data_IF_057198574164
#
_entry.id   IF_057198574164
#
_cell.length_a   1.000
_cell.length_b   1.000
_cell.length_c   1.000
_cell.angle_alpha   90.00
_cell.angle_beta   90.00
_cell.angle_gamma   90.00
#
_symmetry.space_group_name_H-M   'P 1'
#
loop_
_entity.id
_entity.type
_entity.pdbx_description
1 polymer ?
#
# COMPACT_ATOMS: atom_id res chain seq x y z
N UNK A 1 -7.32 -5.38 -29.18
CA UNK A 1 -7.89 -5.20 -27.59
C UNK A 1 -7.98 -6.60 -27.18
N UNK A 2 -7.04 -6.58 -25.90
CA UNK A 2 -7.47 -7.72 -24.82
C UNK A 2 -8.87 -8.01 -24.47
N UNK A 3 -9.51 -9.23 -25.02
CA UNK A 3 -11.03 -9.69 -24.31
C UNK A 3 -10.72 -10.03 -23.32
N UNK A 4 -10.61 -9.35 -21.68
CA UNK A 4 -10.76 -9.50 -20.75
C UNK A 4 -11.70 -10.66 -20.04
N UNK A 5 -13.08 -10.55 -20.87
CA UNK A 5 -14.51 -10.91 -20.48
C UNK A 5 -14.42 -12.71 -20.92
N UNK A 6 -14.08 -12.84 -22.47
CA UNK A 6 -13.11 -14.33 -22.90
C UNK A 6 -12.15 -14.86 -21.51
N UNK A 7 -11.09 -13.71 -21.20
CA UNK A 7 -10.22 -14.47 -19.97
C UNK A 7 -10.78 -14.78 -19.22
N UNK A 8 -11.42 -14.34 -18.45
CA UNK A 8 -12.00 -14.15 -17.20
C UNK A 8 -13.59 -15.30 -17.20
N UNK A 9 -14.03 -15.79 -18.35
CA UNK A 9 -15.47 -16.25 -18.45
C UNK A 9 -15.68 -16.99 -16.91
N UNK A 10 -15.17 -17.76 -16.44
CA UNK A 10 -15.08 -18.98 -16.27
C UNK A 10 -14.51 -19.03 -14.76
N UNK A 11 -13.90 -18.24 -14.39
CA UNK A 11 -13.44 -17.53 -13.51
C UNK A 11 -13.10 -16.50 -12.10
N UNK A 12 -13.84 -16.50 -11.03
CA UNK A 12 -13.72 -15.45 -10.09
C UNK A 12 -12.75 -14.76 -10.02
N UNK A 13 -13.09 -13.85 -10.28
CA UNK A 13 -11.49 -12.30 -10.22
C UNK A 13 -11.70 -11.59 -8.86
N UNK A 14 -10.59 -11.69 -8.49
CA UNK A 14 -10.03 -11.68 -7.32
C UNK A 14 -8.40 -9.75 -7.29
N UNK A 15 -9.13 -8.85 -7.41
CA UNK A 15 -7.92 -7.66 -7.27
C UNK A 15 -7.84 -7.56 -5.84
N UNK A 16 -6.44 -7.36 -5.25
CA UNK A 16 -5.54 -6.69 -4.72
C UNK A 16 -5.46 -5.41 -4.34
N UNK A 17 -6.33 -4.60 -3.65
CA UNK A 17 -6.22 -3.18 -3.24
C UNK A 17 -5.27 -2.99 -2.75
N UNK A 18 -4.36 -1.65 -2.32
CA UNK A 18 -3.74 -1.04 -1.34
C UNK A 18 -3.95 0.39 -0.87
N UNK A 19 -5.24 0.70 -1.49
CA UNK A 19 -5.03 2.54 -1.81
C UNK A 19 -3.97 3.12 -2.30
N UNK A 20 -3.57 2.33 -3.10
CA UNK A 20 -2.39 3.43 -3.90
C UNK A 20 -3.36 3.29 -5.39
N UNK A 21 -2.66 4.30 -6.45
CA UNK A 21 -2.69 4.77 -7.69
C UNK A 21 -3.28 3.49 -8.49
N UNK A 22 -1.71 2.22 -8.55
CA UNK A 22 -1.92 1.51 -9.31
C UNK A 22 -2.95 0.27 -9.20
N UNK A 23 -3.43 0.03 -8.04
CA UNK A 23 -4.14 -0.52 -7.47
C UNK A 23 -5.68 -0.80 -8.27
N UNK A 24 -5.88 0.71 -7.98
CA UNK A 24 -7.59 1.81 -8.12
C UNK A 24 -7.43 1.67 -9.48
N UNK A 25 -6.52 1.67 -10.17
CA UNK A 25 -6.65 2.00 -11.76
C UNK A 25 -6.37 0.40 -12.32
N UNK A 26 -6.62 -0.54 -11.54
CA UNK A 26 -6.20 -2.25 -12.05
C UNK A 26 -8.04 -2.42 -11.79
N UNK A 27 -8.87 -1.97 -11.04
CA UNK A 27 -9.70 -1.83 -10.60
C UNK A 27 -10.83 -1.07 -11.47
N UNK A 28 -10.49 0.01 -11.98
CA UNK A 28 -11.40 1.43 -13.07
C UNK A 28 -10.68 0.04 -14.30
N UNK A 29 -9.77 -0.36 -14.80
CA UNK A 29 -9.60 -1.16 -16.06
C UNK A 29 -10.80 -1.99 -16.28
N UNK A 30 -11.00 -2.66 -15.42
CA UNK A 30 -12.11 -3.85 -15.14
C UNK A 30 -13.59 -3.11 -15.71
N UNK A 31 -13.72 -2.17 -14.90
CA UNK A 31 -15.04 -1.97 -15.64
C UNK A 31 -14.91 -0.73 -16.89
N UNK A 32 -13.93 -0.36 -17.06
CA UNK A 32 -13.58 -0.19 -18.54
C UNK A 32 -13.68 -1.24 -19.28
N UNK A 33 -13.48 -2.44 -19.26
CA UNK A 33 -13.43 -3.47 -19.67
C UNK A 33 -15.19 -4.05 -20.23
N UNK A 34 -16.15 -3.94 -19.55
CA UNK A 34 -17.22 -3.49 -19.15
C UNK A 34 -17.49 -5.00 -17.93
N UNK A 35 -17.35 -4.98 -17.21
CA UNK A 35 -17.28 -5.37 -15.76
C UNK A 35 -18.22 -4.69 -14.89
N UNK A 36 -18.97 -4.93 -14.43
CA UNK A 36 -19.71 -4.39 -13.36
C UNK A 36 -18.95 -4.72 -12.14
N UNK A 37 -19.02 -3.79 -10.91
CA UNK A 37 -18.25 -3.35 -9.28
C UNK A 37 -18.92 -4.91 -9.00
N UNK A 38 -19.86 -5.65 -9.50
CA UNK A 38 -20.57 -6.61 -8.60
C UNK A 38 -19.60 -8.03 -9.32
N UNK A 39 -18.99 -8.23 -10.12
CA UNK A 39 -18.34 -8.77 -11.14
C UNK A 39 -16.92 -9.40 -10.47
N UNK A 40 -16.17 -8.45 -9.75
CA UNK A 40 -14.87 -9.00 -9.48
C UNK A 40 -14.82 -8.38 -7.92
N UNK A 41 -13.97 -9.09 -7.12
CA UNK A 41 -14.21 -8.59 -5.40
C UNK A 41 -12.72 -8.07 -5.33
N UNK A 42 -12.57 -7.19 -4.35
CA UNK A 42 -11.53 -6.10 -3.87
C UNK A 42 -11.64 -7.07 -2.43
N UNK A 43 -9.58 -7.10 -2.25
CA UNK A 43 -9.63 -7.57 -1.53
C UNK A 43 -7.93 -6.51 -0.74
N UNK A 44 -7.99 -6.07 0.45
CA UNK A 44 -7.23 -5.59 1.28
C UNK A 44 -6.79 -6.11 2.37
N UNK A 45 -5.19 -6.05 2.39
CA UNK A 45 -4.60 -6.54 3.39
C UNK A 45 -4.21 -5.85 4.21
N UNK A 46 -5.11 -5.51 5.55
CA UNK A 46 -4.46 -4.30 6.88
C UNK A 46 -3.86 -4.86 7.38
N UNK A 47 -2.77 -4.09 7.47
CA UNK A 47 -1.52 -4.45 8.35
C UNK A 47 -1.71 -3.54 9.71
N UNK A 48 -2.82 -2.93 9.94
CA UNK A 48 -2.79 -1.78 11.08
C UNK A 48 -1.86 -1.26 11.38
N UNK A 49 -0.68 -1.18 10.48
CA UNK A 49 0.20 -0.13 9.94
C UNK A 49 0.06 1.14 8.97
N UNK A 50 -0.72 1.29 7.94
CA UNK A 50 -1.19 1.96 7.12
C UNK A 50 -1.07 3.43 7.47
N UNK A 51 -1.12 4.23 6.97
CA UNK A 51 -1.46 6.10 7.32
C UNK A 51 -3.06 6.12 7.39
N UNK A 52 -3.60 7.07 7.97
CA UNK A 52 -5.42 6.94 8.54
C UNK A 52 -5.44 7.59 7.01
N UNK A 53 -5.36 7.96 6.29
CA UNK A 53 -5.20 9.36 4.88
C UNK A 53 -5.91 7.78 3.74
N UNK A 54 -5.02 6.61 4.72
CA UNK A 54 -5.26 5.58 3.52
C UNK A 54 -6.55 4.72 3.61
N UNK A 55 -7.47 4.80 4.77
CA UNK A 55 -8.41 4.32 5.41
C UNK A 55 -9.63 4.76 4.98
N UNK A 56 -9.28 6.39 5.37
CA UNK A 56 -10.23 6.93 4.62
C UNK A 56 -10.67 7.34 3.35
N UNK A 57 -9.32 6.52 2.45
CA UNK A 57 -9.54 6.86 0.94
C UNK A 57 -10.16 5.16 0.49
N UNK A 58 -9.51 4.61 0.87
CA UNK A 58 -10.51 2.96 1.01
C UNK A 58 -11.76 3.08 0.95
N UNK A 59 -12.36 3.95 1.90
CA UNK A 59 -13.90 4.13 2.20
C UNK A 59 -14.37 5.01 0.88
N UNK A 60 -13.25 6.25 0.71
CA UNK A 60 -14.02 6.45 -0.62
C UNK A 60 -14.20 6.04 -1.51
N UNK A 61 -13.16 4.90 -1.92
CA UNK A 61 -12.95 4.09 -3.11
C UNK A 61 -14.02 2.89 -2.98
N UNK A 62 -14.48 2.60 -2.16
CA UNK A 62 -15.59 1.61 -2.14
C UNK A 62 -17.14 2.30 -2.95
N UNK A 63 -17.33 3.90 -2.65
CA UNK A 63 -18.13 4.18 -3.73
C UNK A 63 -18.40 4.04 -5.28
N UNK A 64 -16.74 4.07 -5.46
CA UNK A 64 -16.64 4.26 -7.14
C UNK A 64 -16.10 2.88 -7.52
N UNK A 65 -15.92 2.02 -6.78
CA UNK A 65 -15.53 0.34 -6.99
C UNK A 65 -16.12 -0.22 -6.49
N UNK A 66 -16.85 -0.23 -5.53
CA UNK A 66 -17.47 -1.11 -4.47
C UNK A 66 -17.17 -2.11 -3.73
N UNK A 67 -17.42 -2.40 -2.86
CA UNK A 67 -16.79 -2.77 -1.53
C UNK A 67 -15.92 -3.96 -1.29
N UNK A 68 -14.88 -3.33 -0.26
CA UNK A 68 -13.50 -3.84 -0.39
C UNK A 68 -13.56 -4.84 0.79
N UNK A 69 -13.01 -5.36 0.57
CA UNK A 69 -12.79 -6.97 2.12
C UNK A 69 -11.56 -6.48 2.75
N UNK A 70 -11.70 -6.12 3.76
CA UNK A 70 -10.25 -5.90 5.02
C UNK A 70 -10.25 -7.08 5.31
N UNK A 71 -8.68 -7.81 4.73
CA UNK A 71 -8.49 -8.70 5.82
C UNK A 71 -7.25 -8.32 6.93
N UNK A 72 -7.53 -8.98 7.66
CA UNK A 72 -6.73 -8.75 9.37
C UNK A 72 -6.01 -9.95 9.43
N UNK A 73 -4.81 -9.91 9.96
CA UNK A 73 -3.59 -11.70 10.60
C UNK A 73 -4.57 -11.96 12.22
N UNK A 74 -5.35 -10.76 12.87
CA UNK A 74 -6.11 -10.82 14.14
C UNK A 74 -4.33 -11.46 14.78
N UNK A 75 -3.86 -11.07 15.44
CA UNK A 75 -2.82 -11.06 16.22
C UNK A 75 -3.04 -11.54 17.80
N UNK A 76 -3.43 -12.53 18.09
CA UNK A 76 -3.79 -12.68 19.61
C UNK A 76 -2.84 -11.98 20.53
N UNK A 77 -3.41 -11.59 21.64
CA UNK A 77 -2.38 -10.34 22.37
C UNK A 77 -2.38 -11.24 23.91
N UNK A 78 -0.75 -11.63 24.53
CA UNK A 78 -0.41 -12.26 25.67
C UNK A 78 -0.81 -11.51 26.68
N UNK A 79 -1.27 -11.92 27.64
CA UNK A 79 -1.62 -10.65 28.66
C UNK A 79 -1.15 -9.91 29.72
N UNK A 80 -0.06 -10.54 29.77
CA UNK A 80 1.13 -9.18 30.01
C UNK A 80 1.53 -8.57 29.05
N UNK A 81 1.29 -7.98 27.62
CA UNK A 81 1.14 -6.92 26.64
C UNK A 81 -0.02 -6.39 26.46
N UNK A 82 -0.90 -6.75 26.84
CA UNK A 82 -2.15 -5.79 26.91
C UNK A 82 -1.96 -4.62 26.85
N UNK A 83 -1.89 -4.08 27.74
CA UNK A 83 -1.45 -2.75 28.78
C UNK A 83 -0.50 -1.88 27.59
N UNK A 84 0.37 -2.51 26.89
CA UNK A 84 1.44 -1.34 26.18
C UNK A 84 0.72 -1.73 24.59
N UNK A 85 0.05 -2.90 24.44
CA UNK A 85 -0.41 -3.06 23.21
C UNK A 85 -1.58 -1.57 23.30
N UNK A 86 -2.78 -1.80 24.14
CA UNK A 86 -3.50 -0.92 23.95
C UNK A 86 -2.81 -0.34 23.91
N UNK A 87 -1.96 0.93 24.97
CA UNK A 87 -1.73 2.16 24.81
C UNK A 87 -1.36 2.51 23.39
N UNK A 88 -0.28 1.69 22.93
CA UNK A 88 0.03 2.24 21.44
C UNK A 88 -0.51 2.23 20.56
N UNK A 89 -1.90 1.30 20.43
CA UNK A 89 -3.39 1.49 19.56
C UNK A 89 -3.97 2.96 19.86
N UNK A 90 -4.05 2.95 21.28
CA UNK A 90 -4.78 4.06 21.53
C UNK A 90 -4.13 5.42 20.63
N UNK A 91 -2.95 5.94 21.17
CA UNK A 91 -2.09 6.61 20.04
C UNK A 91 -1.93 6.80 19.35
N UNK A 92 -2.11 5.25 18.23
CA UNK A 92 -2.13 5.28 16.59
C UNK A 92 -3.62 5.45 16.42
N UNK A 93 -3.91 5.46 16.88
CA UNK A 93 -5.68 5.74 16.54
C UNK A 93 -6.46 4.58 16.34
N UNK A 94 -6.28 3.30 16.31
CA UNK A 94 -6.77 2.19 15.44
C UNK A 94 -6.10 0.81 16.19
N UNK A 95 -6.04 -0.40 16.06
CA UNK A 95 -5.82 -1.83 16.19
C UNK A 95 -4.84 -1.62 15.30
N UNK A 96 -3.62 -2.06 15.56
CA UNK A 96 -2.49 -2.63 15.27
C UNK A 96 -1.34 -4.03 14.75
N UNK A 97 -2.23 -4.51 14.26
CA UNK A 97 -1.34 -6.15 13.93
C UNK A 97 0.31 -6.29 13.90
N UNK A 98 0.41 -5.23 12.91
CA UNK A 98 2.24 -4.89 13.01
C UNK A 98 2.63 -4.31 14.55
N UNK A 99 2.12 -3.74 15.15
CA UNK A 99 2.65 -3.27 16.60
C UNK A 99 2.46 -4.50 17.64
N UNK A 100 1.16 -5.13 17.32
CA UNK A 100 1.11 -6.28 18.36
C UNK A 100 2.51 -7.17 17.63
N UNK A 101 2.65 -8.26 16.53
CA UNK A 101 4.00 -8.89 16.26
C UNK A 101 5.04 -8.33 16.35
N UNK A 102 5.12 -6.80 16.56
CA UNK A 102 6.74 -6.59 17.53
C UNK A 102 7.12 -6.18 18.63
N UNK A 103 5.75 -6.13 19.31
CA UNK A 103 5.82 -6.70 20.81
C UNK A 103 5.59 -8.13 21.23
N UNK A 104 5.05 -8.94 20.08
CA UNK A 104 5.27 -10.61 20.68
C UNK A 104 6.41 -11.23 20.27
N UNK A 105 7.02 -10.90 19.62
CA UNK A 105 8.76 -11.42 19.18
C UNK A 105 9.69 -10.22 19.29
N UNK A 106 9.82 -8.94 19.79
CA UNK A 106 10.76 -8.09 20.30
C UNK A 106 11.89 -7.68 18.78
N UNK A 107 10.95 -7.56 17.89
CA UNK A 107 11.23 -7.20 16.92
C UNK A 107 10.69 -6.75 15.94
N UNK A 108 11.19 -5.50 14.93
CA UNK A 108 10.79 -5.06 13.60
C UNK A 108 11.50 -5.68 12.12
N UNK A 109 10.57 -6.15 11.23
CA UNK A 109 10.50 -6.74 9.92
C UNK A 109 11.91 -6.06 9.44
N UNK A 110 12.32 -7.14 8.98
CA UNK A 110 14.13 -6.40 8.20
C UNK A 110 14.10 -7.27 7.14
N UNK A 111 15.01 -6.66 6.05
CA UNK A 111 15.43 -7.17 4.80
C UNK A 111 16.55 -8.36 5.37
N UNK A 112 16.48 -9.42 4.42
CA UNK A 112 15.94 -9.78 3.58
C UNK A 112 14.55 -10.61 4.40
N UNK A 113 14.26 -10.47 5.83
CA UNK A 113 13.03 -11.74 6.13
C UNK A 113 12.30 -10.18 7.00
N UNK A 114 11.08 -9.61 5.36
CA UNK A 114 10.31 -9.15 5.67
C UNK A 114 8.36 -9.69 6.12
N UNK A 115 9.01 -10.41 7.44
CA UNK A 115 7.42 -10.68 8.09
C UNK A 115 6.14 -10.03 7.88
N UNK A 116 6.73 -9.17 7.88
CA UNK A 116 5.06 -8.13 7.67
C UNK A 116 4.53 -8.29 6.05
N UNK A 117 5.33 -8.94 5.42
CA UNK A 117 4.62 -9.30 4.35
C UNK A 117 4.00 -11.44 4.02
N UNK A 118 4.82 -11.53 4.87
CA UNK A 118 4.30 -13.17 5.11
C UNK A 118 2.91 -12.67 5.84
N UNK A 119 3.17 -12.63 6.99
CA UNK A 119 2.55 -12.54 8.10
C UNK A 119 0.67 -11.42 8.28
N UNK A 120 1.16 -10.61 7.67
CA UNK A 120 0.23 -9.61 7.74
C UNK A 120 -0.45 -9.30 5.99
N UNK A 121 -0.11 -9.88 5.19
CA UNK A 121 -0.27 -9.72 4.05
C UNK A 121 -0.80 -11.06 2.83
N UNK A 122 0.08 -11.83 2.81
CA UNK A 122 0.18 -13.31 2.41
C UNK A 122 -0.46 -14.56 2.75
N UNK A 123 -0.33 -14.41 4.52
CA UNK A 123 -1.62 -15.16 5.07
C UNK A 123 -2.63 -15.07 4.85
N UNK A 124 -3.22 -13.59 5.50
CA UNK A 124 -4.81 -13.63 5.88
C UNK A 124 -5.14 -14.04 4.41
N UNK A 125 -4.64 -13.32 3.50
CA UNK A 125 -4.73 -13.85 2.06
C UNK A 125 -4.83 -14.79 1.79
N UNK A 126 -3.92 -15.69 1.66
CA UNK A 126 -4.24 -17.45 1.39
C UNK A 126 -5.20 -17.89 1.89
N UNK A 127 -5.05 -17.75 3.50
CA UNK A 127 -6.51 -18.17 4.26
C UNK A 127 -8.34 -17.87 3.89
N UNK A 128 -7.73 -16.50 3.05
CA UNK A 128 -9.42 -16.04 2.36
C UNK A 128 -9.74 -17.01 1.04
N UNK A 129 -8.51 -16.79 0.41
CA UNK A 129 -8.26 -17.25 -0.68
C UNK A 129 -8.88 -18.76 -0.71
N UNK A 130 -8.64 -19.98 -0.18
CA UNK A 130 -8.97 -21.40 0.53
C UNK A 130 -10.29 -21.37 1.06
N UNK A 131 -11.08 -20.13 1.38
CA UNK A 131 -12.43 -20.18 1.67
C UNK A 131 -13.08 -19.84 0.07
N UNK A 132 -12.42 -20.10 -0.82
CA UNK A 132 -13.26 -20.01 -2.21
C UNK A 132 -13.76 -21.32 -2.83
N UNK A 133 -14.75 -21.39 -3.17
CA UNK A 133 -15.16 -22.85 -3.41
C UNK A 133 -14.97 -23.11 -5.69
N UNK A 134 -14.63 -21.78 -6.06
CA UNK A 134 -14.52 -21.65 -7.36
C UNK A 134 -13.15 -21.30 -7.69
N UNK A 135 -12.90 -21.59 -8.83
CA UNK A 135 -11.60 -20.94 -9.67
C UNK A 135 -10.95 -19.90 -9.54
N UNK A 136 -10.50 -19.73 -9.32
CA UNK A 136 -9.97 -17.58 -9.30
C UNK A 136 -8.79 -17.25 -9.74
N UNK A 137 -8.61 -15.76 -10.32
CA UNK A 137 -7.33 -14.98 -10.73
C UNK A 137 -7.11 -14.07 -9.92
N UNK A 138 -5.59 -13.79 -9.64
CA UNK A 138 -5.85 -12.74 -8.65
C UNK A 138 -4.90 -11.60 -9.44
N UNK A 139 -5.71 -10.51 -9.51
CA UNK A 139 -5.31 -9.26 -10.37
C UNK A 139 -4.71 -8.36 -9.77
N UNK A 140 -3.26 -8.07 -9.97
CA UNK A 140 -2.42 -6.96 -8.84
C UNK A 140 -1.86 -6.08 -9.75
N UNK A 141 -2.65 -4.65 -9.48
CA UNK A 141 -1.75 -2.99 -10.25
C UNK A 141 -0.22 -3.32 -9.72
N UNK A 142 0.35 -3.71 -10.54
CA UNK A 142 2.07 -3.58 -10.95
C UNK A 142 2.41 -3.53 -12.12
N UNK A 143 2.95 -2.25 -12.25
CA UNK A 143 3.90 -1.55 -13.59
C UNK A 143 5.44 -1.96 -13.44
N UNK A 144 5.47 -2.29 -14.76
CA UNK A 144 7.10 -2.50 -14.68
C UNK A 144 8.30 -1.38 -14.72
N UNK A 145 7.42 -0.25 -15.15
CA UNK A 145 8.43 1.02 -14.54
C UNK A 145 8.38 1.78 -13.64
N UNK A 146 7.86 0.89 -12.12
CA UNK A 146 7.94 1.31 -10.84
C UNK A 146 9.37 0.57 -10.02
N UNK A 147 10.21 -0.06 -10.78
CA UNK A 147 11.50 -0.87 -10.39
C UNK A 147 11.69 -1.90 -11.31
N UNK A 148 13.30 -1.60 -11.55
CA UNK A 148 13.90 -2.91 -12.11
C UNK A 148 13.70 -4.49 -11.77
N UNK A 149 13.51 -4.10 -10.39
CA UNK A 149 12.44 -5.85 -10.32
C UNK A 149 11.33 -6.29 -10.88
N UNK A 150 10.47 -5.08 -10.80
CA UNK A 150 9.30 -5.31 -11.14
C UNK A 150 9.08 -5.29 -12.76
N UNK A 151 9.97 -4.81 -13.89
CA UNK A 151 10.22 -5.00 -14.88
C UNK A 151 10.75 -6.08 -15.61
N UNK A 152 11.20 -7.54 -14.93
CA UNK A 152 11.15 -8.58 -15.00
C UNK A 152 9.78 -9.38 -14.07
N UNK A 153 8.98 -8.72 -14.03
CA UNK A 153 8.10 -9.76 -13.63
C UNK A 153 7.19 -9.97 -14.90
N UNK A 154 6.36 -10.94 -15.11
CA UNK A 154 5.63 -11.77 -15.98
C UNK A 154 4.27 -11.38 -16.00
N UNK A 155 3.86 -11.20 -17.33
CA UNK A 155 1.88 -10.78 -16.99
C UNK A 155 1.13 -11.59 -16.57
N UNK A 156 0.85 -13.11 -16.64
CA UNK A 156 0.95 -14.19 -16.11
C UNK A 156 1.64 -15.08 -15.18
N UNK A 157 1.65 -15.41 -14.61
CA UNK A 157 2.58 -16.07 -13.28
C UNK A 157 1.38 -16.82 -12.28
N UNK A 158 1.77 -18.34 -12.46
CA UNK A 158 1.31 -19.54 -11.51
C UNK A 158 2.25 -19.43 -10.13
N UNK A 159 1.03 -18.92 -8.60
CA UNK A 159 1.75 -18.72 -7.80
C UNK A 159 1.44 -20.12 -6.85
N UNK A 160 2.37 -20.85 -6.47
CA UNK A 160 2.32 -22.63 -5.65
C UNK A 160 1.32 -21.45 -4.33
N UNK A 161 2.01 -20.29 -3.96
CA UNK A 161 1.41 -20.36 -1.93
C UNK A 161 -0.17 -20.04 -2.67
N UNK A 162 -0.88 -18.90 -3.35
CA UNK A 162 -2.18 -18.73 -3.60
C UNK A 162 -2.83 -19.99 -4.42
N UNK A 163 -2.22 -21.31 -5.05
CA UNK A 163 -2.64 -22.22 -5.93
C UNK A 163 -3.68 -21.33 -7.18
N UNK A 164 -3.18 -20.21 -7.44
CA UNK A 164 -3.85 -19.87 -8.56
C UNK A 164 -2.68 -18.81 -9.50
N UNK A 165 -3.26 -18.70 -10.84
CA UNK A 165 -2.96 -17.60 -11.72
C UNK A 165 -2.83 -15.85 -10.99
N UNK A 166 -1.76 -15.50 -11.04
CA UNK A 166 -1.33 -14.28 -10.89
C UNK A 166 -1.65 -13.38 -12.31
N UNK A 167 -2.30 -12.14 -12.44
CA UNK A 167 -2.19 -11.80 -13.56
C UNK A 167 -2.02 -9.93 -13.76
N UNK A 168 -1.38 -9.07 -14.12
CA UNK A 168 -0.70 -8.40 -14.31
C UNK A 168 -1.15 -7.39 -15.33
N UNK A 169 -2.26 -6.79 -15.60
CA UNK A 169 -2.88 -6.36 -16.79
C UNK A 169 -2.07 -4.51 -17.01
N UNK A 170 -1.87 -3.95 -15.92
CA UNK A 170 -1.07 -2.95 -16.09
C UNK A 170 0.40 -2.64 -16.24
N UNK A 171 1.07 -4.12 -16.57
CA UNK A 171 2.38 -4.67 -16.11
C UNK A 171 3.52 -3.01 -17.13
N UNK A 172 2.57 -3.53 -18.65
CA UNK A 172 3.48 -2.60 -19.58
C UNK A 172 2.60 -0.81 -19.22
N UNK A 173 1.80 -0.77 -18.64
CA UNK A 173 1.56 0.64 -18.34
C UNK A 173 2.28 1.95 -17.22
N UNK A 174 2.09 3.07 -18.84
CA UNK A 174 3.07 4.37 -18.21
C UNK A 174 2.49 4.64 -16.69
N UNK A 175 2.86 5.98 -16.16
CA UNK A 175 2.56 6.71 -14.77
C UNK A 175 1.37 7.65 -15.10
N UNK A 176 1.53 8.12 -16.54
CA UNK A 176 0.25 8.96 -17.11
C UNK A 176 -0.70 7.93 -17.24
N UNK A 177 -0.98 6.83 -17.98
CA UNK A 177 -1.80 5.91 -18.24
C UNK A 177 -2.65 5.62 -16.95
N UNK A 178 -1.99 5.53 -16.47
CA UNK A 178 -2.54 5.16 -14.47
C UNK A 178 -3.33 6.51 -14.33
N UNK A 179 -2.66 7.70 -14.10
CA UNK A 179 -3.53 9.28 -14.00
C UNK A 179 -4.82 8.67 -15.03
N UNK A 180 -4.62 8.98 -16.20
CA UNK A 180 -5.56 9.23 -17.35
C UNK A 180 -6.84 8.13 -16.55
N UNK A 181 -6.55 6.95 -16.39
CA UNK A 181 -7.62 6.56 -16.11
C UNK A 181 -8.55 6.96 -14.76
N UNK A 182 -7.98 7.46 -13.82
CA UNK A 182 -8.63 7.94 -12.62
C UNK A 182 -9.17 9.33 -13.18
N UNK A 183 -8.75 9.79 -13.90
CA UNK A 183 -9.11 11.25 -14.14
C UNK A 183 -10.77 10.73 -15.26
N UNK A 184 -10.50 10.05 -15.84
CA UNK A 184 -11.67 9.42 -16.80
C UNK A 184 -12.68 9.28 -15.96
N UNK A 185 -12.54 8.09 -15.35
CA UNK A 185 -13.46 8.12 -14.09
C UNK A 185 -13.95 8.98 -12.86
N UNK A 186 -12.85 10.53 -12.57
CA UNK A 186 -13.48 11.24 -11.63
C UNK A 186 -12.94 10.52 -10.58
N UNK A 187 -11.98 9.67 -10.42
CA UNK A 187 -11.65 9.25 -8.85
C UNK A 187 -10.08 9.76 -8.53
N UNK A 188 -10.57 10.15 -7.79
CA UNK A 188 -9.40 11.47 -7.27
C UNK A 188 -7.73 10.58 -6.64
N UNK A 189 -6.97 10.39 -6.77
CA UNK A 189 -5.63 9.82 -6.14
C UNK A 189 -5.98 10.08 -4.49
N UNK A 190 -5.09 8.65 -3.52
CA UNK A 190 -5.20 9.52 -2.88
C UNK A 190 -4.47 10.41 -2.00
N UNK A 191 -4.75 11.23 -1.34
CA UNK A 191 -4.07 12.46 -0.80
C UNK A 191 -2.88 12.39 -0.48
N UNK A 192 -1.88 11.32 0.15
CA UNK A 192 -0.39 11.18 0.45
C UNK A 192 0.20 11.11 -1.24
N UNK A 193 -0.03 11.20 -2.17
CA UNK A 193 0.22 11.93 -3.67
C UNK A 193 0.49 12.73 -3.39
N UNK A 194 -0.55 13.57 -3.35
CA UNK A 194 -0.33 15.48 -3.43
C UNK A 194 0.00 16.17 -2.29
N UNK A 195 0.42 15.04 -0.86
CA UNK A 195 1.43 15.75 -0.04
C UNK A 195 2.55 15.25 -0.58
N UNK A 196 3.07 15.13 -1.70
CA UNK A 196 4.22 14.43 -2.81
C UNK A 196 4.82 12.94 -1.74
N UNK A 197 4.08 12.19 -1.52
CA UNK A 197 4.43 10.40 -1.00
C UNK A 197 4.58 10.07 -2.59
N UNK A 198 5.40 9.38 -2.97
CA UNK A 198 5.55 8.53 -4.08
C UNK A 198 5.34 7.24 -4.53
N UNK A 199 4.61 6.74 -3.04
CA UNK A 199 3.72 5.42 -3.10
C UNK A 199 2.96 5.84 -1.84
N UNK A 200 1.85 4.76 -1.75
CA UNK A 200 1.12 4.36 -0.69
C UNK A 200 0.91 3.05 -0.21
N UNK A 201 0.80 2.93 0.75
CA UNK A 201 1.36 1.31 1.32
C UNK A 201 1.76 1.63 3.20
N UNK A 202 1.75 0.80 3.68
CA UNK A 202 2.20 0.64 5.14
C UNK A 202 3.24 2.19 5.74
N UNK A 203 3.15 2.67 6.57
CA UNK A 203 3.40 4.03 7.06
C UNK A 203 3.96 4.04 8.55
N UNK A 204 5.21 4.42 8.53
CA UNK A 204 6.08 4.26 7.47
C UNK A 204 6.68 2.92 7.28
N UNK A 205 6.91 2.70 6.03
CA UNK A 205 7.43 1.54 5.48
C UNK A 205 8.73 1.32 6.03
N UNK A 206 9.39 -0.04 6.64
CA UNK A 206 10.66 -0.31 6.87
C UNK A 206 11.68 0.11 5.40
N UNK A 207 11.16 0.05 4.27
CA UNK A 207 12.15 0.42 3.11
C UNK A 207 11.90 1.84 2.27
N UNK A 208 11.31 2.78 3.56
CA UNK A 208 10.90 4.03 3.31
C UNK A 208 12.43 4.35 2.63
N UNK A 209 12.31 5.35 1.69
CA UNK A 209 13.51 6.50 0.88
C UNK A 209 13.61 7.86 2.15
N UNK A 210 14.83 8.46 2.06
CA UNK A 210 15.09 9.80 2.96
C UNK A 210 13.66 10.76 2.51
N UNK A 211 13.52 10.62 1.50
CA UNK A 211 11.96 11.84 1.27
C UNK A 211 10.67 11.55 2.23
N UNK A 212 10.56 9.99 1.87
CA UNK A 212 9.38 9.70 2.89
C UNK A 212 10.38 9.39 4.43
N UNK A 213 10.98 8.97 5.13
CA UNK A 213 11.03 9.23 6.33
C UNK A 213 11.60 11.11 6.50
N UNK A 214 11.32 11.47 5.85
CA UNK A 214 11.20 13.09 6.56
C UNK A 214 9.76 13.41 6.37
N UNK A 215 9.23 12.75 5.94
CA UNK A 215 7.57 12.83 6.66
C UNK A 215 6.97 12.14 7.25
N UNK A 216 7.77 11.34 8.24
CA UNK A 216 6.90 10.52 9.72
C UNK A 216 6.32 11.59 10.01
N UNK A 217 5.10 11.49 10.67
CA UNK A 217 4.26 12.37 11.76
C UNK A 217 5.15 11.59 13.48
N UNK A 218 5.27 12.78 14.09
CA UNK A 218 5.39 12.78 15.72
C UNK A 218 5.01 11.09 16.36
N UNK A 219 3.79 11.17 16.21
CA UNK A 219 2.84 10.07 16.49
C UNK A 219 3.67 8.42 15.99
N UNK A 220 4.01 8.92 14.82
CA UNK A 220 4.68 7.10 14.44
C UNK A 220 5.67 7.06 14.87
N UNK A 221 6.68 8.35 15.34
CA UNK A 221 8.38 8.59 15.11
C UNK A 221 8.47 8.10 16.93
N UNK A 222 7.03 8.47 17.97
CA UNK A 222 7.43 8.54 19.05
C UNK A 222 6.85 6.49 19.37
N UNK A 223 5.98 6.45 18.38
CA UNK A 223 5.31 4.68 18.94
C UNK A 223 7.23 3.79 18.34
N UNK A 224 7.84 4.25 17.53
CA UNK A 224 8.88 3.33 16.70
C UNK A 224 10.09 3.69 17.96
N UNK A 225 9.79 4.62 17.86
CA UNK A 225 11.33 5.07 19.17
C UNK A 225 11.10 4.25 20.29
N UNK A 226 9.77 4.42 21.10
CA UNK A 226 9.37 3.58 22.13
C UNK A 226 10.07 2.24 22.34
N UNK A 227 9.16 1.42 20.68
CA UNK A 227 9.30 -0.26 20.73
C UNK A 227 10.74 -0.57 20.14
N UNK A 228 11.61 0.86 19.82
CA UNK A 228 13.45 0.13 20.08
C UNK A 228 14.00 0.40 20.81
N UNK A 229 13.57 1.39 22.13
CA UNK A 229 14.16 1.08 23.23
C UNK A 229 14.04 0.10 24.20
N UNK A 230 12.73 -0.02 23.86
CA UNK A 230 11.98 -1.58 24.77
C UNK A 230 12.86 -2.90 24.79
N UNK A 231 12.68 -2.61 23.30
CA UNK A 231 13.52 -4.52 22.89
C UNK A 231 15.26 -3.62 21.99
N UNK A 232 15.57 -2.77 22.25
CA UNK A 232 17.21 -2.45 21.93
C UNK A 232 17.30 -3.01 20.42
N UNK A 233 16.41 -2.71 19.53
CA UNK A 233 16.12 -3.02 18.09
C UNK A 233 15.88 -1.54 17.22
N UNK A 234 16.56 -1.75 15.55
CA UNK A 234 16.18 -0.58 15.27
C UNK A 234 15.04 -0.64 13.92
N UNK A 235 14.44 0.26 13.75
CA UNK A 235 13.39 0.30 12.75
C UNK A 235 13.97 -0.06 11.19
N UNK A 236 14.55 0.99 11.11
CA UNK A 236 15.90 1.18 9.97
C UNK A 236 17.07 0.15 9.53
N UNK A 237 17.67 -0.36 8.80
CA UNK A 237 18.85 -0.73 9.03
C UNK A 237 19.94 0.36 8.57
N UNK A 238 19.56 1.37 9.28
CA UNK A 238 20.73 2.87 8.80
C UNK A 238 20.64 3.36 10.33
N UNK A 239 20.02 2.49 11.24
CA UNK A 239 19.99 3.15 12.98
C UNK A 239 18.79 3.40 13.10
N UNK A 240 18.56 4.20 14.41
CA UNK A 240 17.57 4.35 15.40
C UNK A 240 16.35 5.56 14.79
N UNK A 241 14.84 5.13 14.98
CA UNK A 241 14.44 6.38 14.51
C UNK A 241 14.62 7.95 14.28
N UNK A 242 15.55 8.33 15.29
CA UNK A 242 15.67 9.93 15.38
C UNK A 242 17.19 9.91 14.65
N UNK A 243 18.07 9.11 14.67
CA UNK A 243 19.25 8.85 13.79
C UNK A 243 18.86 9.19 12.15
N UNK A 244 18.03 8.39 12.06
CA UNK A 244 17.64 8.31 10.43
C UNK A 244 16.61 8.95 10.33
N UNK A 245 15.87 9.94 11.42
CA UNK A 245 15.06 11.38 10.86
C UNK A 245 16.06 12.23 10.57
N UNK A 246 17.33 12.67 12.28
CA UNK A 246 18.02 13.69 11.15
C UNK A 246 18.36 13.82 10.44
N UNK A 247 19.48 11.83 9.80
CA UNK A 247 19.96 11.91 8.60
C UNK A 247 18.97 12.14 7.57
N UNK A 248 17.72 12.10 7.76
CA UNK A 248 16.58 12.52 6.47
C UNK A 248 16.95 14.16 6.26
N UNK A 249 17.12 14.61 6.94
CA UNK A 249 16.82 16.32 7.40
C UNK A 249 18.52 16.63 6.23
N UNK A 250 19.50 15.79 6.36
CA UNK A 250 20.45 16.77 5.70
C UNK A 250 20.34 16.75 4.15
N UNK A 251 21.18 17.37 3.50
CA UNK A 251 21.10 17.40 2.20
C UNK A 251 22.05 16.00 1.63
N UNK A 252 22.54 15.88 2.38
CA UNK A 252 23.94 14.45 2.04
C UNK A 252 22.69 13.12 1.46
N UNK A 253 22.60 12.55 0.37
CA UNK A 253 22.29 11.56 -0.08
C UNK A 253 20.41 11.31 -0.04
N UNK A 254 20.17 13.18 0.10
CA UNK A 254 19.10 13.13 -0.56
C UNK A 254 18.53 12.94 -2.62
N UNK A 255 17.57 13.18 -2.44
CA UNK A 255 17.41 12.74 -4.25
C UNK A 255 18.51 14.25 -4.79
N UNK A 256 18.85 14.05 -5.74
CA UNK A 256 19.79 15.15 -6.31
C UNK A 256 18.94 15.92 -6.85
N UNK A 257 18.65 17.02 -6.65
CA UNK A 257 17.90 17.81 -7.23
C UNK A 257 18.48 17.94 -8.60
N UNK A 258 18.30 17.29 -9.93
CA UNK A 258 18.32 17.56 -10.69
C UNK A 258 18.41 19.24 -11.54
N UNK A 259 19.66 19.83 -11.63
CA UNK A 259 19.65 21.12 -12.12
C UNK A 259 18.49 21.58 -13.43
N UNK A 260 17.31 20.77 -13.76
CA UNK A 260 16.59 20.87 -14.48
C UNK A 260 15.68 19.56 -13.80
N UNK A 261 15.21 19.58 -13.18
CA UNK A 261 13.94 18.84 -12.13
C UNK A 261 12.97 19.07 -13.12
N UNK A 262 12.52 18.29 -14.00
CA UNK A 262 11.31 18.75 -15.15
C UNK A 262 9.93 18.04 -14.93
N UNK A 263 10.41 17.43 -13.08
CA UNK A 263 8.65 16.76 -12.82
C UNK A 263 7.97 17.66 -12.25
N UNK A 264 7.10 17.70 -13.18
CA UNK A 264 6.03 18.38 -12.36
C UNK A 264 5.15 18.35 -10.78
N UNK A 265 4.88 19.47 -10.21
CA UNK A 265 4.46 19.07 -9.06
C UNK A 265 2.98 18.05 -8.80
N UNK A 266 3.29 17.05 -7.82
CA UNK A 266 2.28 16.10 -7.93
C UNK A 266 0.90 16.48 -7.96
N UNK A 267 0.13 17.22 -7.60
CA UNK A 267 -0.91 18.30 -8.33
C UNK A 267 -1.24 18.40 -9.79
N UNK A 268 0.35 18.90 -10.23
CA UNK A 268 -0.11 19.65 -11.49
C UNK A 268 -0.19 17.72 -12.63
N UNK A 269 0.62 16.39 -12.32
CA UNK A 269 0.59 15.52 -12.54
C UNK A 269 -0.71 15.02 -12.49
N UNK A 270 -1.57 15.29 -11.66
CA UNK A 270 -3.16 14.98 -11.16
C UNK A 270 -4.02 15.72 -12.13
N UNK A 271 -3.50 16.57 -12.46
CA UNK A 271 -4.59 18.40 -13.06
C UNK A 271 -5.53 18.92 -11.88
N UNK A 272 -4.86 18.94 -10.77
CA UNK A 272 -5.36 19.32 -9.53
C UNK A 272 -5.30 20.21 -8.70
N UNK A 273 -4.15 21.27 -9.76
CA UNK A 273 -3.09 22.49 -8.59
C UNK A 273 -4.35 23.55 -8.31
N UNK A 274 -5.54 23.37 -8.79
CA UNK A 274 -6.20 24.93 -8.65
C UNK A 274 -6.78 24.45 -7.19
N UNK A 275 -7.25 22.76 -6.94
CA UNK A 275 -7.78 22.85 -5.61
C UNK A 275 -6.76 22.56 -4.64
N UNK A 276 -5.41 22.89 -4.44
CA UNK A 276 -4.60 23.08 -3.88
C UNK A 276 -4.32 24.66 -3.48
N UNK A 277 -4.81 25.39 -3.75
CA UNK A 277 -4.16 26.71 -3.69
C UNK A 277 -5.49 26.99 -3.06
N UNK A 278 -6.62 26.53 -2.47
CA UNK A 278 -7.79 27.23 -1.56
C UNK A 278 -8.00 28.10 -1.92
N UNK A 279 -9.21 27.86 -3.09
CA UNK A 279 -10.25 29.50 -3.36
C UNK A 279 -10.80 30.15 -2.23
N UNK A 280 -10.46 30.69 -1.55
CA UNK A 280 -11.39 31.61 -0.79
C UNK A 280 -12.52 32.59 -1.68
N UNK A 281 -13.57 31.68 -1.71
CA UNK A 281 -14.35 32.78 -2.00
C UNK A 281 -15.66 32.64 -0.70
#
# INVERSE_FOLDING_TARGET
>A
MTNYREMYADTKIIVSVSGGKDSTAMCLNLIENGFSITEFTRVFCDTGWEDLTTYQYLDYLENHIGPIIRLRANVAIAPANRELVSRLENQLGFESDFIRYVIQWGKFPASPHKWCTDRLKIRPYTRYLRTLEEDYVNLVGIRAEESVKRSKYKEWEYFDTFECYTHRPLLNWTEKQVIDIHNRHNVLPNALYLNGHSRVGCYPCIMARKAEIRKISEDRISIIRELENLYDITYFKGGKIDQMRSWSMTSRGGTQFFLFDTEKPTCEKWGLCEFANGGTE
#
